data_IF_157014997849
#
_entry.id   IF_157014997849
#
_cell.length_a   1.000
_cell.length_b   1.000
_cell.length_c   1.000
_cell.angle_alpha   90.00
_cell.angle_beta   90.00
_cell.angle_gamma   90.00
#
_symmetry.space_group_name_H-M   'P 1'
#
loop_
_entity.id
_entity.type
_entity.pdbx_description
1 polymer ?
#
# COMPACT_ATOMS: atom_id res chain seq x y z
N UNK A 1 11.21 -4.80 -35.01
CA UNK A 1 11.38 -3.95 -34.27
C UNK A 1 10.21 -5.12 -33.11
N UNK A 2 11.24 -5.31 -31.98
CA UNK A 2 10.55 -6.31 -31.05
C UNK A 2 9.31 -6.02 -30.51
N UNK A 3 8.27 -6.86 -30.89
CA UNK A 3 7.32 -6.43 -29.87
C UNK A 3 7.43 -7.21 -28.22
N UNK A 4 7.79 -6.19 -27.49
CA UNK A 4 7.60 -6.21 -26.03
C UNK A 4 6.03 -5.61 -25.51
N UNK A 5 5.33 -7.31 -26.18
CA UNK A 5 4.29 -7.18 -24.94
C UNK A 5 4.95 -6.77 -23.45
N UNK A 6 3.92 -6.04 -23.09
CA UNK A 6 4.21 -5.37 -21.65
C UNK A 6 3.60 -6.32 -20.34
N UNK A 7 4.53 -7.56 -20.25
CA UNK A 7 3.87 -8.42 -19.51
C UNK A 7 4.42 -7.43 -17.82
N UNK A 8 3.09 -7.38 -17.30
CA UNK A 8 2.84 -6.58 -15.79
C UNK A 8 2.27 -5.07 -15.91
N UNK A 9 1.30 -4.61 -16.72
CA UNK A 9 0.66 -3.35 -16.17
C UNK A 9 -0.60 -3.60 -15.56
N UNK A 10 -0.51 -3.98 -14.45
CA UNK A 10 -1.74 -3.89 -13.45
C UNK A 10 -1.53 -2.83 -12.95
N UNK A 11 -3.30 -2.29 -13.45
CA UNK A 11 -3.68 -1.50 -12.57
C UNK A 11 -3.50 -0.68 -11.25
N UNK A 12 -3.76 0.69 -10.28
CA UNK A 12 -3.72 0.39 -9.08
C UNK A 12 -5.07 -0.28 -8.16
N UNK A 13 -6.10 -0.88 -8.77
CA UNK A 13 -6.75 -1.34 -8.28
C UNK A 13 -6.20 -3.34 -7.98
N UNK A 14 -6.01 -3.74 -9.46
CA UNK A 14 -6.03 -4.90 -9.33
C UNK A 14 -4.45 -4.87 -8.53
N UNK A 15 -3.25 -4.09 -8.23
CA UNK A 15 -2.75 -4.12 -7.23
C UNK A 15 -3.06 -3.82 -5.64
N UNK A 16 -3.70 -3.16 -5.52
CA UNK A 16 -4.42 -3.37 -4.16
C UNK A 16 -5.27 -4.78 -4.04
N UNK A 17 -6.17 -5.62 -4.62
CA UNK A 17 -6.25 -6.56 -4.48
C UNK A 17 -5.20 -7.60 -4.10
N UNK A 18 -4.24 -7.61 -5.29
CA UNK A 18 -3.30 -8.71 -5.22
C UNK A 18 -2.59 -8.61 -3.73
N UNK A 19 -2.23 -7.17 -3.25
CA UNK A 19 -1.74 -6.93 -1.86
C UNK A 19 -2.86 -7.75 -0.86
N UNK A 20 -3.84 -7.74 -0.89
CA UNK A 20 -4.76 -8.07 -0.21
C UNK A 20 -4.65 -9.32 -0.20
N UNK A 21 -4.01 -10.31 -1.35
CA UNK A 21 -4.49 -11.60 -1.48
C UNK A 21 -5.36 -12.21 -2.21
N UNK A 22 -5.90 -11.50 -2.77
CA UNK A 22 -7.16 -11.49 -3.65
C UNK A 22 -8.73 -11.63 -2.87
N UNK A 23 -8.16 -11.84 -1.26
CA UNK A 23 -9.68 -11.53 -0.81
C UNK A 23 -10.72 -10.78 -0.86
N UNK A 24 -11.76 -11.30 -1.38
CA UNK A 24 -12.85 -10.28 -1.39
C UNK A 24 -14.17 -9.65 0.04
N UNK A 25 -12.88 -8.90 0.58
CA UNK A 25 -13.40 -8.29 1.77
C UNK A 25 -14.53 -7.17 1.37
N UNK A 26 -14.50 -6.01 0.19
CA UNK A 26 -15.35 -5.33 -0.45
C UNK A 26 -15.34 -5.56 -1.93
N UNK A 27 -16.39 -5.11 -2.50
CA UNK A 27 -16.58 -4.84 -3.63
C UNK A 27 -15.48 -4.01 -4.42
N UNK A 28 -15.57 -3.78 -6.09
CA UNK A 28 -14.63 -3.36 -6.75
C UNK A 28 -15.10 -1.73 -6.36
N UNK A 29 -16.00 -1.26 -6.37
CA UNK A 29 -16.23 0.12 -6.08
C UNK A 29 -16.30 0.61 -4.62
N UNK A 30 -16.16 -0.47 -3.80
CA UNK A 30 -15.58 -0.14 -2.05
C UNK A 30 -14.40 0.14 -2.70
N UNK A 31 -13.32 -1.12 -3.23
CA UNK A 31 -11.94 -0.99 -3.09
C UNK A 31 -11.61 0.21 -4.08
N UNK A 32 -12.53 0.77 -5.15
CA UNK A 32 -11.78 2.63 -5.74
C UNK A 32 -12.09 3.53 -4.68
N UNK A 33 -12.80 3.49 -3.97
CA UNK A 33 -13.11 4.44 -3.11
C UNK A 33 -12.11 4.53 -1.91
N UNK A 34 -11.92 3.42 -1.53
CA UNK A 34 -10.30 3.73 -0.77
C UNK A 34 -8.88 4.12 -1.43
N UNK A 35 -8.80 3.81 -2.82
CA UNK A 35 -7.78 4.26 -3.90
C UNK A 35 -8.04 5.60 -3.69
N UNK A 36 -9.16 5.95 -4.06
CA UNK A 36 -9.35 7.90 -4.63
C UNK A 36 -9.12 8.79 -3.13
N UNK A 37 -9.70 7.93 -2.09
CA UNK A 37 -9.42 8.73 -0.79
C UNK A 37 -7.82 8.95 -0.44
N UNK A 38 -6.85 8.37 -0.67
CA UNK A 38 -5.58 7.80 -0.80
C UNK A 38 -4.59 8.35 -1.91
N UNK A 39 -5.58 9.26 -3.00
CA UNK A 39 -4.87 9.89 -3.98
C UNK A 39 -4.53 8.90 -4.70
N UNK A 40 -4.94 7.97 -5.24
CA UNK A 40 -4.74 6.82 -6.37
C UNK A 40 -5.72 6.91 -7.37
N UNK A 41 -6.14 6.83 -8.65
CA UNK A 41 -6.73 6.43 -9.58
C UNK A 41 -7.34 5.16 -10.07
N UNK A 42 -8.41 4.39 -10.05
CA UNK A 42 -8.25 2.81 -9.82
C UNK A 42 -7.72 2.39 -10.88
N UNK A 43 -8.00 3.20 -11.98
CA UNK A 43 -7.69 2.52 -13.52
C UNK A 43 -6.65 2.79 -14.05
N UNK A 44 -5.76 3.65 -13.55
CA UNK A 44 -4.10 3.77 -13.46
C UNK A 44 -3.21 2.92 -13.14
N UNK A 45 -2.51 2.80 -14.18
CA UNK A 45 -1.50 1.78 -14.44
C UNK A 45 -0.01 2.05 -13.12
N UNK A 46 -0.11 1.09 -12.41
CA UNK A 46 0.84 0.91 -10.78
C UNK A 46 1.88 1.26 -11.17
N UNK A 47 2.78 2.48 -10.99
CA UNK A 47 4.30 2.93 -10.93
C UNK A 47 4.37 2.54 -9.05
N UNK A 48 5.77 1.66 -9.51
CA UNK A 48 5.85 1.52 -8.09
C UNK A 48 6.71 2.38 -7.43
N UNK A 49 7.65 3.00 -8.24
CA UNK A 49 8.56 4.22 -7.51
C UNK A 49 7.24 5.42 -7.42
N UNK A 50 6.85 5.81 -7.54
CA UNK A 50 5.71 7.12 -7.20
C UNK A 50 4.50 6.75 -6.16
N UNK A 51 3.77 5.72 -6.62
CA UNK A 51 2.63 5.44 -6.31
C UNK A 51 3.09 4.02 -4.64
N UNK A 52 4.06 3.48 -4.26
CA UNK A 52 4.16 2.49 -3.43
C UNK A 52 3.44 3.07 -2.26
N UNK A 53 3.73 4.44 -1.69
CA UNK A 53 3.36 4.68 -0.33
C UNK A 53 1.73 4.57 -0.55
N UNK A 54 1.22 5.73 -1.19
CA UNK A 54 -0.10 5.80 -1.39
C UNK A 54 -1.12 4.62 -1.09
N UNK A 55 -0.08 3.29 -1.60
CA UNK A 55 -0.88 2.05 -1.93
C UNK A 55 -1.27 1.67 -0.82
N UNK A 56 0.35 1.37 -0.06
CA UNK A 56 0.39 0.26 1.44
C UNK A 56 -0.86 1.47 2.10
N UNK A 57 -0.90 2.77 1.99
CA UNK A 57 -1.99 3.66 3.18
C UNK A 57 -3.21 3.15 2.50
N UNK A 58 -3.67 2.88 1.11
CA UNK A 58 -4.58 2.64 1.17
C UNK A 58 -4.67 0.89 1.96
N UNK A 59 -3.98 0.35 1.57
CA UNK A 59 -3.84 -1.27 2.29
C UNK A 59 -4.12 -1.07 3.45
N UNK A 60 -3.82 -0.10 4.44
CA UNK A 60 -4.22 0.49 5.89
C UNK A 60 -5.57 0.83 6.44
N UNK A 61 -5.63 1.57 5.51
CA UNK A 61 -7.55 1.89 5.48
C UNK A 61 -8.37 0.83 5.46
N UNK A 62 -7.63 0.05 4.46
CA UNK A 62 -8.91 -1.57 4.46
C UNK A 62 -9.20 -2.12 5.60
N UNK A 63 -7.53 -2.64 5.86
CA UNK A 63 -7.15 -3.54 7.33
C UNK A 63 -8.21 -2.65 8.72
N UNK A 64 -7.98 -1.41 8.86
CA UNK A 64 -8.34 -0.62 9.30
C UNK A 64 -10.01 -0.70 9.60
N UNK A 65 -10.61 -0.70 8.25
CA UNK A 65 -11.82 -0.84 8.09
C UNK A 65 -12.44 -2.04 8.86
N UNK A 66 -11.90 -3.26 8.52
CA UNK A 66 -11.67 -4.49 8.99
C UNK A 66 -11.35 -4.48 10.34
N UNK A 67 -10.75 -3.70 11.07
CA UNK A 67 -10.53 -3.91 12.04
C UNK A 67 -12.17 -3.46 13.19
N UNK A 68 -12.64 -2.62 12.27
CA UNK A 68 -13.96 -1.95 12.71
C UNK A 68 -15.33 -3.01 12.71
N UNK A 69 -14.83 -3.83 11.30
CA UNK A 69 -15.98 -4.58 11.39
C UNK A 69 -15.79 -5.82 11.31
N UNK A 70 -15.13 -6.51 12.35
CA UNK A 70 -14.42 -8.16 12.51
C UNK A 70 -14.86 -9.44 12.05
N UNK A 71 -15.90 -9.16 11.75
CA UNK A 71 -17.14 -10.31 11.54
C UNK A 71 -16.75 -10.15 9.68
N UNK A 72 -17.00 -9.23 9.12
CA UNK A 72 -16.61 -9.29 7.61
C UNK A 72 -15.50 -9.96 7.53
N UNK A 73 -14.41 -9.71 8.27
CA UNK A 73 -12.87 -10.53 7.79
C UNK A 73 -12.84 -11.90 7.79
N UNK A 74 -13.19 -12.06 9.36
CA UNK A 74 -13.73 -13.54 10.04
C UNK A 74 -14.34 -14.79 8.93
N UNK A 75 -15.76 -13.86 8.01
CA UNK A 75 -16.45 -14.37 7.23
C UNK A 75 -15.99 -15.11 5.72
N UNK A 76 -14.75 -14.14 5.18
CA UNK A 76 -13.96 -14.13 4.24
C UNK A 76 -12.97 -15.04 4.73
N UNK A 77 -12.56 -15.59 6.34
CA UNK A 77 -11.41 -16.65 6.34
C UNK A 77 -11.69 -17.68 7.17
N UNK A 78 -12.61 -17.82 7.35
CA UNK A 78 -13.55 -18.76 8.16
C UNK A 78 -13.66 -19.84 7.24
N UNK A 79 -13.54 -19.44 5.62
CA UNK A 79 -13.93 -20.16 4.67
C UNK A 79 -12.82 -21.17 4.54
N UNK A 80 -12.28 -20.49 4.94
CA UNK A 80 -10.32 -21.37 4.66
C UNK A 80 -9.61 -21.41 6.00
N UNK A 81 -9.82 -21.31 7.14
CA UNK A 81 -8.73 -21.10 8.38
C UNK A 81 -9.39 -21.33 9.67
N UNK A 82 -11.25 -20.91 10.02
CA UNK A 82 -11.55 -21.06 11.16
C UNK A 82 -10.96 -20.06 12.28
N UNK A 83 -10.82 -18.88 12.08
CA UNK A 83 -10.09 -17.99 13.04
C UNK A 83 -11.42 -17.56 13.85
N UNK A 84 -10.66 -17.47 15.38
CA UNK A 84 -11.85 -16.99 16.35
C UNK A 84 -11.54 -15.49 15.76
N UNK A 85 -12.34 -14.54 16.34
CA UNK A 85 -12.37 -13.12 16.96
C UNK A 85 -10.97 -12.35 17.62
N UNK A 86 -10.35 -12.88 18.31
CA UNK A 86 -9.69 -12.27 18.97
C UNK A 86 -7.86 -12.94 17.96
N UNK A 87 -8.23 -13.51 17.78
CA UNK A 87 -6.71 -14.51 16.33
C UNK A 87 -6.87 -13.36 15.35
N UNK A 88 -8.28 -12.68 14.70
CA UNK A 88 -8.55 -12.34 13.85
C UNK A 88 -8.05 -11.00 14.33
N UNK A 89 -8.04 -9.98 15.24
CA UNK A 89 -7.68 -8.62 15.48
C UNK A 89 -6.20 -8.80 15.68
N UNK A 90 -5.83 -9.77 16.38
CA UNK A 90 -4.46 -9.83 16.73
C UNK A 90 -3.64 -9.79 15.16
N UNK A 91 -4.06 -10.62 14.05
CA UNK A 91 -3.61 -10.46 12.80
C UNK A 91 -3.61 -9.30 11.92
N UNK A 92 -4.99 -8.71 12.48
CA UNK A 92 -5.05 -7.54 11.73
C UNK A 92 -3.94 -6.56 12.41
N UNK A 93 -3.90 -6.61 13.38
CA UNK A 93 -2.80 -5.29 14.37
C UNK A 93 -1.25 -5.45 13.54
N UNK A 94 -0.82 -6.78 14.02
CA UNK A 94 0.54 -7.19 13.54
C UNK A 94 0.40 -6.92 11.76
N UNK A 95 -0.36 -6.94 11.40
CA UNK A 95 -0.11 -6.81 9.61
C UNK A 95 -0.14 -4.94 9.26
N UNK A 96 -1.36 -4.25 10.42
CA UNK A 96 -1.18 -2.99 10.08
C UNK A 96 0.16 -2.58 10.06
N UNK A 97 0.78 -2.96 11.60
CA UNK A 97 1.83 -2.53 12.27
C UNK A 97 3.19 -2.86 11.34
N UNK A 98 3.00 -4.21 10.73
CA UNK A 98 4.55 -3.93 10.07
C UNK A 98 4.02 -3.19 8.45
N UNK A 99 3.06 -2.98 8.04
CA UNK A 99 2.96 -1.97 6.55
C UNK A 99 3.19 -0.43 7.39
N UNK A 100 2.70 -0.05 8.29
CA UNK A 100 2.90 1.05 8.43
C UNK A 100 4.39 1.63 9.28
N UNK A 101 4.92 0.50 9.37
CA UNK A 101 6.73 0.35 9.50
C UNK A 101 7.56 0.25 8.54
N UNK A 102 6.95 -0.12 7.03
CA UNK A 102 7.57 -0.28 5.77
C UNK A 102 7.20 0.95 5.38
N UNK A 103 6.15 1.56 5.55
CA UNK A 103 5.76 3.17 5.13
C UNK A 103 6.45 4.46 5.53
N UNK A 104 6.93 3.95 7.21
CA UNK A 104 7.75 4.54 7.98
C UNK A 104 9.39 5.00 7.13
N UNK A 105 9.60 3.35 7.09
CA UNK A 105 10.79 3.25 6.81
C UNK A 105 11.22 4.01 4.93
N UNK A 106 10.24 4.14 3.97
CA UNK A 106 10.19 4.32 2.74
C UNK A 106 10.06 6.17 2.97
N UNK A 107 9.27 6.48 3.49
CA UNK A 107 9.53 7.73 3.87
C UNK A 107 10.57 8.51 3.75
N UNK A 108 11.41 8.34 4.99
CA UNK A 108 12.49 8.08 5.76
C UNK A 108 13.67 8.53 4.96
N UNK A 109 13.90 6.77 3.33
CA UNK A 109 14.79 7.28 2.98
C UNK A 109 14.08 8.09 1.70
N UNK A 110 12.97 8.83 1.25
CA UNK A 110 12.80 9.58 0.47
C UNK A 110 13.37 11.00 0.80
N UNK A 111 12.92 11.30 2.19
CA UNK A 111 13.16 12.44 2.48
C UNK A 111 14.95 12.70 3.06
N UNK A 112 15.64 11.52 3.13
CA UNK A 112 17.36 11.80 2.82
C UNK A 112 17.55 11.86 1.64
N UNK A 113 17.07 11.33 1.02
CA UNK A 113 17.40 11.70 -0.98
C UNK A 113 17.24 13.10 -1.16
N UNK A 114 16.62 14.00 -0.90
CA UNK A 114 16.34 15.37 -1.09
C UNK A 114 17.12 15.90 0.25
N UNK A 115 17.92 15.74 0.95
CA UNK A 115 19.06 16.36 1.55
C UNK A 115 20.02 16.23 1.26
N UNK A 116 20.39 15.11 0.07
CA UNK A 116 21.96 14.80 -0.25
C UNK A 116 21.96 16.22 -1.58
N UNK A 117 21.18 17.06 -2.01
CA UNK A 117 21.19 18.11 -2.81
C UNK A 117 22.02 18.97 -2.36
N UNK A 118 22.27 19.21 -0.84
CA UNK A 118 23.51 20.37 -0.57
C UNK A 118 24.82 20.36 -1.27
N UNK A 119 24.66 21.20 -2.77
CA UNK A 119 25.54 21.14 -3.47
C UNK A 119 26.88 21.83 -1.95
N UNK A 120 27.99 21.56 -1.76
CA UNK A 120 29.11 21.98 -0.84
C UNK A 120 29.34 23.59 -1.68
N UNK A 121 29.07 24.46 -1.13
CA UNK A 121 29.77 25.57 -1.31
C UNK A 121 31.53 25.57 -1.10
N UNK A 122 31.85 25.10 -2.05
CA UNK A 122 33.73 25.62 -1.87
C UNK A 122 33.56 26.97 -1.76
N UNK A 123 33.75 27.39 -1.04
CA UNK A 123 34.62 28.69 -0.60
C UNK A 123 36.10 28.87 -1.06
N UNK A 124 35.70 28.65 -2.22
CA UNK A 124 37.54 29.23 -3.08
C UNK A 124 37.45 31.16 -2.72
N UNK A 125 37.83 31.43 -1.91
CA UNK A 125 38.01 32.80 -0.89
C UNK A 125 39.71 33.04 -1.08
N UNK A 126 40.10 33.21 -2.05
CA UNK A 126 41.37 33.70 -2.58
C UNK A 126 41.30 35.06 -2.02
N UNK A 127 42.10 35.93 -1.32
CA UNK A 127 42.44 37.36 -1.67
C UNK A 127 43.21 36.93 -0.27
#
# INVERSE_FOLDING_TARGET
MSNMINLNTKTNLERLKLSLNNKAYYTDDEYKLFLEENNLYPDDVYVKDTMEIQLLETQVAVLESLSNDIDLMRKVQAEEIGLTTEEAYKYLEKRIGTINEKILNLKSIQDTQEDYSIRPFFFNGTV
#
